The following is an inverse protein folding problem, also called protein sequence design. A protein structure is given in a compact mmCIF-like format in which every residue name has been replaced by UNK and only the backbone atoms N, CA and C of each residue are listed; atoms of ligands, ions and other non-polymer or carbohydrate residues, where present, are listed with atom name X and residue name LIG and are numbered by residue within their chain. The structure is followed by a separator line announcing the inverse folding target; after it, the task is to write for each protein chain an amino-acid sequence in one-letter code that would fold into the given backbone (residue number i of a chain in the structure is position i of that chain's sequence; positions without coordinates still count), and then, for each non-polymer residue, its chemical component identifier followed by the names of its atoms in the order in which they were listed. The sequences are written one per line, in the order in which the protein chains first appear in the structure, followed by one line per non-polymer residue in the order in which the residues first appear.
data_IF_589204550127
#
_entry.id   IF_589204550127
#
_cell.length_a   1.000
_cell.length_b   1.000
_cell.length_c   1.000
_cell.angle_alpha   90.00
_cell.angle_beta   90.00
_cell.angle_gamma   90.00
#
_symmetry.space_group_name_H-M   'P 1'
#
loop_
_entity.id
_entity.type
_entity.pdbx_description
1 polymer ?
#
# COMPACT_ATOMS: atom_id res chain seq x y z
N UNK A 1 -6.08 -3.56 -14.51
CA UNK A 1 -5.82 -4.99 -13.49
C UNK A 1 -4.22 -5.33 -14.14
N UNK A 2 -3.06 -5.03 -13.57
CA UNK A 2 -1.95 -5.64 -14.45
C UNK A 2 -1.81 -6.95 -13.72
N UNK A 3 -0.92 -7.60 -14.56
CA UNK A 3 -0.96 -9.16 -14.47
C UNK A 3 0.47 -9.27 -13.65
N UNK A 4 -0.23 -9.35 -12.38
CA UNK A 4 1.19 -9.75 -11.05
C UNK A 4 2.09 -11.00 -10.99
N UNK A 5 2.57 -10.71 -12.18
CA UNK A 5 3.13 -12.56 -13.19
C UNK A 5 4.84 -11.85 -12.46
N UNK A 6 5.03 -10.66 -12.44
CA UNK A 6 6.22 -10.44 -11.86
C UNK A 6 6.52 -9.55 -10.44
N UNK A 7 7.39 -10.42 -9.81
CA UNK A 7 7.96 -10.27 -8.14
C UNK A 7 8.50 -8.59 -8.25
N UNK A 8 7.78 -7.57 -9.00
CA UNK A 8 8.63 -6.10 -8.89
C UNK A 8 7.26 -5.08 -9.08
N UNK A 9 7.75 -4.44 -8.58
CA UNK A 9 6.66 -3.04 -8.06
C UNK A 9 7.40 -1.92 -8.88
N UNK A 10 6.49 -1.04 -9.65
CA UNK A 10 7.24 0.01 -9.39
C UNK A 10 6.33 1.30 -9.14
N UNK A 11 6.59 2.35 -7.82
CA UNK A 11 5.50 3.18 -7.80
C UNK A 11 5.99 4.40 -8.42
N UNK A 12 4.86 5.32 -8.57
CA UNK A 12 4.79 6.84 -8.76
C UNK A 12 4.64 7.48 -7.21
N UNK A 13 5.71 8.44 -7.19
CA UNK A 13 5.63 9.25 -5.64
C UNK A 13 4.56 10.23 -6.20
N UNK A 14 4.26 10.75 -7.42
CA UNK A 14 3.92 12.35 -7.53
C UNK A 14 2.06 12.25 -7.37
N UNK A 15 1.88 10.89 -7.59
CA UNK A 15 0.18 10.98 -7.69
C UNK A 15 -0.44 10.77 -6.22
N UNK A 16 0.26 10.82 -5.37
CA UNK A 16 -0.28 10.72 -3.63
C UNK A 16 -0.29 12.02 -3.42
N UNK A 17 0.32 13.47 -4.80
CA UNK A 17 0.17 14.59 -4.15
C UNK A 17 -1.47 15.23 -4.37
N UNK A 18 -1.88 15.34 -3.13
CA UNK A 18 -3.36 16.50 -3.49
C UNK A 18 -3.73 16.89 -4.92
N UNK A 19 -2.82 17.52 -5.24
CA UNK A 19 -2.73 18.69 -6.57
C UNK A 19 -2.36 18.11 -7.34
N UNK A 20 -2.13 16.09 -7.26
CA UNK A 20 -1.34 15.86 -9.19
C UNK A 20 -2.26 16.30 -10.29
N UNK A 21 -1.57 16.23 -10.77
CA UNK A 21 -1.78 17.03 -12.38
C UNK A 21 -2.23 18.40 -12.44
N UNK A 22 -1.91 19.01 -11.38
CA UNK A 22 -2.35 20.47 -10.86
C UNK A 22 -1.12 21.35 -11.15
N UNK A 23 -0.88 22.47 -11.59
CA UNK A 23 0.42 23.61 -11.44
C UNK A 23 0.31 23.34 -9.52
N UNK A 24 2.16 22.91 -9.44
CA UNK A 24 2.18 22.96 -7.91
C UNK A 24 3.41 24.53 -8.13
N UNK A 25 2.48 25.54 -7.37
CA UNK A 25 3.45 27.24 -7.18
C UNK A 25 3.91 27.03 -6.18
N UNK A 26 4.31 26.36 -4.93
CA UNK A 26 5.00 26.55 -4.35
C UNK A 26 5.31 24.79 -3.21
N UNK A 27 6.84 24.43 -3.10
CA UNK A 27 6.83 22.96 -2.57
C UNK A 27 7.44 23.42 -1.11
N UNK A 28 6.41 23.43 -0.77
CA UNK A 28 6.84 23.32 1.08
C UNK A 28 6.81 21.70 1.62
N UNK A 29 8.23 21.03 1.90
CA UNK A 29 8.28 19.83 2.58
C UNK A 29 7.97 19.30 3.77
N UNK A 30 7.87 20.67 4.38
CA UNK A 30 7.13 20.23 6.06
C UNK A 30 5.70 20.80 6.42
N UNK A 31 5.19 20.96 4.95
CA UNK A 31 3.62 21.60 4.76
C UNK A 31 3.10 20.23 5.48
N UNK A 32 1.87 20.24 6.37
CA UNK A 32 0.68 19.03 5.76
C UNK A 32 0.45 18.21 4.91
N UNK A 33 0.40 18.73 3.61
CA UNK A 33 0.66 18.40 2.52
C UNK A 33 1.80 17.34 1.79
N UNK A 34 2.94 17.74 2.32
CA UNK A 34 4.24 16.59 2.51
C UNK A 34 3.86 15.57 2.87
N UNK A 35 3.47 15.27 4.13
CA UNK A 35 3.50 14.51 5.50
C UNK A 35 1.87 13.71 4.79
N UNK A 36 0.60 14.07 4.10
CA UNK A 36 -0.32 13.52 3.68
C UNK A 36 0.68 12.88 2.01
N UNK A 37 1.48 13.05 1.81
CA UNK A 37 2.05 12.46 0.28
C UNK A 37 2.91 11.24 0.89
N UNK A 38 3.51 11.67 1.45
CA UNK A 38 4.32 10.78 2.16
C UNK A 38 3.81 9.13 2.58
N UNK A 39 2.83 9.84 3.85
CA UNK A 39 1.94 8.56 3.75
C UNK A 39 0.98 7.87 3.25
N UNK A 40 0.34 8.61 1.89
CA UNK A 40 0.11 7.99 0.98
C UNK A 40 0.79 6.89 0.61
N UNK A 41 2.27 7.38 -0.18
CA UNK A 41 3.08 6.79 -0.74
C UNK A 41 3.70 5.45 0.40
N UNK A 42 3.86 5.55 1.55
CA UNK A 42 4.43 4.68 2.42
C UNK A 42 3.31 3.57 2.05
N UNK A 43 2.31 3.71 2.44
CA UNK A 43 0.83 2.88 2.45
C UNK A 43 0.65 2.30 1.40
N UNK A 44 0.93 3.27 -0.07
CA UNK A 44 0.84 2.52 -1.31
C UNK A 44 2.18 1.64 -1.80
N UNK A 45 3.21 1.90 -1.08
CA UNK A 45 4.56 1.23 -1.06
C UNK A 45 4.25 -0.58 -0.86
N UNK A 46 3.81 -0.23 0.58
CA UNK A 46 3.27 -1.55 1.68
C UNK A 46 2.20 -2.69 1.08
N UNK A 47 1.56 -2.13 0.29
CA UNK A 47 -0.02 -2.41 0.01
C UNK A 47 1.02 -3.11 -1.89
N UNK A 48 1.78 -2.82 -2.41
CA UNK A 48 2.47 -3.33 -3.73
C UNK A 48 3.86 -4.49 -3.57
N UNK A 49 4.40 -3.98 -2.22
CA UNK A 49 5.37 -4.97 -1.41
C UNK A 49 4.29 -6.47 -0.92
N UNK A 50 3.16 -6.23 -0.29
CA UNK A 50 2.34 -7.30 -0.06
C UNK A 50 2.08 -7.86 -1.58
N UNK A 51 1.74 -7.55 -2.27
CA UNK A 51 1.43 -7.78 -3.95
C UNK A 51 2.98 -8.93 -4.58
N UNK A 52 4.05 -8.28 -4.55
CA UNK A 52 5.45 -8.65 -4.35
C UNK A 52 5.65 -10.12 -3.71
N UNK A 53 5.03 -9.91 -2.40
CA UNK A 53 5.43 -11.33 -1.50
C UNK A 53 3.74 -12.13 -1.87
N UNK A 54 3.17 -11.76 -3.18
CA UNK A 54 2.31 -12.92 -3.11
C UNK A 54 0.67 -12.89 -2.53
N UNK A 55 0.54 -12.17 -1.84
CA UNK A 55 -1.11 -11.28 -1.63
C UNK A 55 -1.75 -10.66 -2.88
N UNK A 56 -2.97 -11.18 -2.87
CA UNK A 56 -4.07 -10.26 -3.65
C UNK A 56 -4.83 -9.61 -2.98
N UNK A 57 -5.50 -8.91 -3.44
CA UNK A 57 -6.69 -8.29 -3.17
C UNK A 57 -7.53 -8.78 -2.33
N UNK A 58 -7.90 -8.09 -0.72
CA UNK A 58 -8.81 -8.12 -0.10
C UNK A 58 -10.13 -7.56 0.23
N UNK A 59 -11.30 -8.47 -0.47
CA UNK A 59 -12.28 -7.75 -0.75
C UNK A 59 -13.51 -8.27 1.04
N UNK A 60 -13.26 -9.06 2.18
CA UNK A 60 -14.33 -9.19 2.95
C UNK A 60 -13.69 -8.70 4.05
N UNK A 61 -12.69 -7.80 4.31
CA UNK A 61 -12.48 -7.09 5.19
C UNK A 61 -11.95 -5.88 5.32
N UNK A 62 -11.70 -5.07 5.98
CA UNK A 62 -11.15 -3.98 6.01
C UNK A 62 -9.35 -4.27 6.23
N UNK A 63 -8.71 -3.70 5.09
CA UNK A 63 -6.94 -4.10 4.69
C UNK A 63 -6.62 -3.40 3.85
N UNK A 64 -4.97 -3.33 4.09
CA UNK A 64 -4.03 -2.57 3.35
C UNK A 64 -4.45 -2.63 1.89
N UNK A 65 -5.00 -4.25 1.69
CA UNK A 65 -4.64 -4.98 0.57
C UNK A 65 -6.34 -4.75 -0.05
N UNK A 66 -7.33 -3.99 0.55
CA UNK A 66 -8.03 -3.83 -0.02
C UNK A 66 -8.04 -2.54 -1.21
N UNK A 67 -8.70 -2.84 -2.82
CA UNK A 67 -7.99 -2.14 -3.96
C UNK A 67 -8.82 -0.99 -3.25
N UNK A 68 -8.46 -0.20 -4.64
CA UNK A 68 -8.81 1.64 -4.43
C UNK A 68 -8.95 2.40 -6.28
N UNK A 69 -9.80 2.66 -6.17
CA UNK A 69 -9.80 3.82 -7.73
C UNK A 69 -9.40 5.09 -7.33
N UNK A 70 -9.46 5.27 -6.43
CA UNK A 70 -9.54 6.95 -6.14
C UNK A 70 -8.54 7.14 -4.98
N UNK A 71 -8.17 8.29 -4.88
CA UNK A 71 -7.22 8.86 -3.73
C UNK A 71 -8.36 8.55 -2.68
N UNK A 72 -9.33 9.24 -2.10
CA UNK A 72 -9.96 9.17 -1.34
C UNK A 72 -10.35 7.85 -1.01
N UNK A 73 -10.57 6.80 -1.39
CA UNK A 73 -10.60 5.61 -1.27
C UNK A 73 -9.52 4.86 -0.68
N UNK A 74 -8.29 5.35 -0.72
CA UNK A 74 -7.21 5.13 -0.91
C UNK A 74 -6.81 5.63 0.55
N UNK A 75 -7.38 6.82 0.94
CA UNK A 75 -7.00 7.62 2.01
C UNK A 75 -8.13 6.45 3.49
N UNK A 76 -9.14 6.18 3.04
CA UNK A 76 -10.01 5.17 3.75
C UNK A 76 -9.24 4.01 3.95
N UNK A 77 -8.77 3.37 3.80
CA UNK A 77 -8.03 2.51 3.68
C UNK A 77 -7.29 2.41 4.82
N UNK A 78 -7.42 0.78 6.19
CA UNK A 78 -6.56 1.25 6.78
C UNK A 78 -5.04 0.69 6.78
N UNK A 79 -4.01 1.29 7.62
CA UNK A 79 -2.69 0.53 7.11
C UNK A 79 -2.28 -0.14 8.25
N UNK A 80 -2.63 -1.45 7.83
CA UNK A 80 -2.52 -2.67 8.66
C UNK A 80 -3.63 -4.21 7.71
N UNK A 81 -2.46 -5.00 7.65
CA UNK A 81 -3.16 -6.75 7.18
C UNK A 81 -4.22 -6.55 8.31
N UNK A 82 -5.49 -7.32 7.62
CA UNK A 82 -6.54 -8.00 8.26
C UNK A 82 -5.97 -9.38 8.80
N UNK A 83 -6.26 -10.38 9.69
CA UNK A 83 -5.91 -11.08 9.85
C UNK A 83 -5.42 -12.30 9.47
N UNK A 84 -6.43 -12.20 8.00
CA UNK A 84 -6.48 -13.01 6.92
C UNK A 84 -5.21 -13.21 6.06
N UNK A 85 -5.38 -11.91 5.81
CA UNK A 85 -3.70 -11.51 5.15
C UNK A 85 -2.62 -11.41 5.69
N UNK A 86 -2.38 -11.24 6.83
CA UNK A 86 -1.29 -11.30 8.02
C UNK A 86 -0.91 -12.70 7.69
N UNK A 87 -2.28 -13.94 8.21
CA UNK A 87 -1.58 -15.21 8.17
C UNK A 87 -0.90 -15.89 6.81
N UNK A 88 -1.80 -15.41 5.78
CA UNK A 88 -0.86 -15.12 4.26
C UNK A 88 0.47 -14.93 3.93
N UNK A 89 0.61 -14.07 4.49
CA UNK A 89 1.91 -13.47 4.63
C UNK A 89 2.70 -14.37 5.91
N UNK A 90 2.61 -14.28 6.75
CA UNK A 90 2.95 -15.94 7.38
C UNK A 90 3.73 -16.40 6.74
N UNK A 91 2.37 -17.31 6.13
CA UNK A 91 2.96 -18.72 5.01
C UNK A 91 3.66 -18.47 4.36
N UNK A 92 3.99 -17.20 3.68
CA UNK A 92 4.74 -16.79 2.20
C UNK A 92 5.75 -16.54 2.63
N UNK A 93 6.46 -16.33 4.25
CA UNK A 93 7.73 -16.05 4.47
C UNK A 93 8.64 -17.20 5.27
N UNK A 94 7.70 -17.92 5.27
CA UNK A 94 7.68 -19.04 6.29
C UNK A 94 8.12 -19.36 7.69
N UNK A 95 7.44 -17.88 8.23
CA UNK A 95 6.91 -17.82 9.54
C UNK A 95 6.26 -18.91 10.44
N UNK A 96 5.62 -19.57 9.45
CA UNK A 96 4.80 -20.80 9.85
C UNK A 96 5.57 -22.17 10.46
N UNK A 97 6.42 -22.19 11.60
CA UNK A 97 7.31 -23.37 11.55
C UNK A 97 8.15 -23.22 12.05
N UNK A 98 8.79 -22.46 12.66
CA UNK A 98 9.93 -22.51 13.34
C UNK A 98 9.41 -22.07 14.79
N UNK A 99 8.67 -22.38 15.85
CA UNK A 99 9.15 -22.41 17.19
C UNK A 99 10.42 -22.39 17.23
N UNK A 100 10.02 -21.47 18.71
CA UNK A 100 11.36 -20.84 19.65
C UNK A 100 11.37 -22.46 19.96
N UNK A 101 12.28 -23.15 19.35
CA UNK A 101 13.10 -24.65 20.10
C UNK A 101 14.85 -23.99 20.13
#
# INVERSE_FOLDING_TARGET
MTKQQKRICIQSYARHHPQFGRPIKEVDFQSQVARKTQYRAIKTACHELAHVLGLRHCQGYECLMNGSSSLEEADLKPFYLCPVCMKKLMTYLGSMGRELQ
#
